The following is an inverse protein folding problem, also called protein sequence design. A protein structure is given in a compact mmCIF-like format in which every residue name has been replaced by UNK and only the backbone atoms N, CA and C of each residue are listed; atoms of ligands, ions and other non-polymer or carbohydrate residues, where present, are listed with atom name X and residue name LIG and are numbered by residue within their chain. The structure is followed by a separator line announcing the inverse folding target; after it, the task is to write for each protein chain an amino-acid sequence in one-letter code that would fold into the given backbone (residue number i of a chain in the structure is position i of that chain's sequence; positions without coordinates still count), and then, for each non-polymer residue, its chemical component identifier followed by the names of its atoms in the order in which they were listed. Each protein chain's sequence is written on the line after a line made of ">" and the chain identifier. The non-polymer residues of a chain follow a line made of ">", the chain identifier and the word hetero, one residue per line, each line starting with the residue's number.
data_IF_898924769108
#
_entry.id   IF_898924769108
#
_cell.length_a   1.000
_cell.length_b   1.000
_cell.length_c   1.000
_cell.angle_alpha   90.00
_cell.angle_beta   90.00
_cell.angle_gamma   90.00
#
_symmetry.space_group_name_H-M   'P 1'
#
loop_
_entity.id
_entity.type
_entity.pdbx_description
1 polymer ?
#
# COMPACT_ATOMS: atom_id res chain seq x y z
N UNK A 1 5.56 -18.62 -4.19
CA UNK A 1 6.21 -17.23 -4.53
C UNK A 1 5.01 -16.45 -4.36
N UNK A 2 5.49 -15.20 -3.50
CA UNK A 2 3.97 -13.99 -3.43
C UNK A 2 4.05 -13.11 -4.51
N UNK A 3 3.16 -13.03 -5.13
CA UNK A 3 3.10 -12.15 -6.35
C UNK A 3 2.03 -10.79 -5.46
N UNK A 4 3.39 -9.81 -5.86
CA UNK A 4 2.23 -8.09 -4.84
C UNK A 4 3.50 -7.04 -5.29
N UNK A 5 3.74 -6.15 -4.70
CA UNK A 5 4.39 -4.66 -5.09
C UNK A 5 5.50 -4.61 -4.04
N UNK A 6 6.60 -4.70 -4.55
CA UNK A 6 7.60 -4.59 -3.29
C UNK A 6 7.64 -2.94 -2.81
N UNK A 7 7.95 -2.39 -2.13
CA UNK A 7 7.67 -1.26 -1.76
C UNK A 7 9.68 -0.77 -1.59
N UNK A 8 9.89 0.20 -2.37
CA UNK A 8 11.41 0.44 -2.62
C UNK A 8 11.76 1.42 -1.91
N UNK A 9 11.00 2.32 -1.58
CA UNK A 9 11.25 3.82 -0.71
C UNK A 9 9.91 4.35 -0.35
N UNK A 10 9.70 4.54 1.06
CA UNK A 10 9.06 5.22 1.53
C UNK A 10 9.39 7.27 1.90
N UNK A 11 8.49 8.15 1.49
CA UNK A 11 8.49 9.54 1.71
C UNK A 11 8.16 9.65 3.51
N UNK A 12 8.96 10.89 3.96
CA UNK A 12 8.93 10.27 5.43
C UNK A 12 7.68 11.33 5.53
N UNK A 13 6.44 11.18 6.39
CA UNK A 13 5.30 11.59 6.83
C UNK A 13 4.14 11.54 5.71
N UNK A 14 4.52 10.49 4.42
CA UNK A 14 3.99 10.13 3.52
C UNK A 14 2.23 8.94 4.62
N UNK A 15 1.68 8.88 3.96
CA UNK A 15 0.74 7.83 4.04
C UNK A 15 1.34 6.74 4.57
N UNK A 16 2.33 5.92 3.96
CA UNK A 16 3.17 4.67 3.95
C UNK A 16 3.74 4.54 5.24
N UNK A 17 4.87 5.75 5.67
CA UNK A 17 5.01 6.29 6.87
C UNK A 17 4.29 6.15 8.04
N UNK A 18 3.33 6.87 7.75
CA UNK A 18 2.57 7.21 8.93
C UNK A 18 1.87 5.19 9.40
N UNK A 19 1.78 4.79 8.18
CA UNK A 19 1.06 3.77 8.66
C UNK A 19 2.33 2.35 8.81
N UNK A 20 3.45 2.55 8.89
CA UNK A 20 4.46 2.19 9.44
C UNK A 20 5.08 0.94 8.53
N UNK A 21 4.14 1.38 7.59
CA UNK A 21 5.33 0.41 6.46
C UNK A 21 6.47 0.71 6.36
N UNK A 22 7.24 0.22 5.41
CA UNK A 22 8.90 -0.51 5.21
C UNK A 22 9.40 -0.55 3.81
N UNK A 23 10.48 0.19 3.46
CA UNK A 23 11.15 -0.86 2.51
C UNK A 23 11.56 -2.36 2.43
N UNK A 24 10.67 -3.11 1.63
CA UNK A 24 10.88 -4.20 1.49
C UNK A 24 9.78 -4.91 1.86
N UNK A 25 8.66 -4.62 2.21
CA UNK A 25 7.55 -4.84 2.50
C UNK A 25 6.79 -4.89 1.37
N UNK A 26 5.68 -6.47 0.88
CA UNK A 26 4.97 -6.90 -0.41
C UNK A 26 4.39 -6.69 0.03
N UNK A 27 3.44 -5.21 -0.60
CA UNK A 27 2.02 -5.08 -0.76
C UNK A 27 1.15 -6.68 -1.20
N UNK A 28 0.25 -7.39 -0.72
CA UNK A 28 -0.77 -7.71 -1.36
C UNK A 28 -2.22 -7.52 -1.27
N UNK A 29 -2.23 -6.52 -0.87
CA UNK A 29 -4.27 -6.50 -0.83
C UNK A 29 -4.31 -4.69 -0.22
N UNK A 30 -5.33 -4.24 -0.44
CA UNK A 30 -5.69 -3.13 -0.29
C UNK A 30 -7.24 -2.86 -0.25
N UNK A 31 -7.78 -2.38 0.87
CA UNK A 31 -9.22 -3.15 1.19
C UNK A 31 -9.40 -4.75 1.29
N UNK A 32 -10.31 -4.58 0.18
CA UNK A 32 -11.11 -6.21 0.46
C UNK A 32 -10.14 -6.98 -1.13
N UNK A 33 -9.46 -5.61 -1.78
CA UNK A 33 -8.99 -6.03 -3.13
C UNK A 33 -7.67 -6.49 -3.18
N UNK A 34 -7.13 -7.76 -3.65
CA UNK A 34 -6.00 -8.77 -3.98
C UNK A 34 -4.90 -7.53 -5.05
N UNK A 35 -3.90 -7.58 -4.72
CA UNK A 35 -3.21 -6.60 -5.43
C UNK A 35 -2.10 -7.72 -6.12
N UNK A 36 -1.85 -8.02 -6.87
CA UNK A 36 -0.25 -8.69 -7.47
C UNK A 36 0.59 -7.38 -8.30
N UNK A 37 -0.04 -6.47 -8.99
CA UNK A 37 0.59 -5.44 -10.03
C UNK A 37 0.15 -4.10 -9.78
N UNK A 38 1.07 -3.66 -10.45
CA UNK A 38 1.20 -1.88 -10.64
C UNK A 38 -0.40 -1.37 -11.00
N UNK A 39 -0.75 -2.48 -11.95
CA UNK A 39 -1.97 -1.79 -13.07
C UNK A 39 -3.05 -1.85 -12.14
N UNK A 40 -3.58 -2.61 -11.08
CA UNK A 40 -4.17 -2.87 -10.01
C UNK A 40 -4.19 -1.66 -9.15
N UNK A 41 -3.19 -1.93 -8.62
CA UNK A 41 -2.92 -0.41 -7.34
C UNK A 41 -3.39 0.37 -8.44
N UNK A 42 -3.11 0.96 -9.19
CA UNK A 42 -3.36 2.03 -9.75
C UNK A 42 -5.08 2.28 -10.07
N UNK A 43 -5.96 1.18 -10.36
CA UNK A 43 -6.89 0.98 -10.57
C UNK A 43 -8.19 1.15 -9.09
N UNK A 44 -7.20 0.22 -8.43
CA UNK A 44 -8.04 0.65 -6.93
C UNK A 44 -7.80 1.81 -6.26
N UNK A 45 -6.58 2.84 -6.50
CA UNK A 45 -6.71 4.60 -5.87
C UNK A 45 -7.10 5.16 -7.10
N UNK A 46 -7.42 4.71 -8.15
CA UNK A 46 -8.48 5.50 -8.82
C UNK A 46 -9.95 5.86 -8.26
N UNK A 47 -10.24 4.89 -7.44
CA UNK A 47 -11.19 4.20 -7.01
C UNK A 47 -11.74 4.66 -5.80
N UNK A 48 -10.95 4.87 -5.15
CA UNK A 48 -10.68 5.79 -3.95
C UNK A 48 -10.08 7.02 -3.77
N UNK A 49 -11.12 8.11 -2.95
CA UNK A 49 -10.59 9.17 -2.70
C UNK A 49 -9.33 9.70 -2.03
N UNK A 50 -8.76 10.66 -1.84
CA UNK A 50 -7.69 10.90 -0.53
C UNK A 50 -8.74 11.09 0.41
N UNK A 51 -7.99 11.01 1.71
CA UNK A 51 -8.81 10.78 3.01
C UNK A 51 -9.23 9.65 3.52
N UNK A 52 -9.83 8.96 2.48
CA UNK A 52 -10.34 7.30 2.54
C UNK A 52 -9.17 6.88 3.69
N UNK A 53 -9.69 6.17 4.29
CA UNK A 53 -8.65 5.26 5.74
C UNK A 53 -9.21 3.47 5.20
N UNK A 54 -7.93 2.67 4.80
CA UNK A 54 -8.45 1.10 3.99
C UNK A 54 -6.87 0.23 4.94
N UNK A 55 -7.54 -1.16 5.21
CA UNK A 55 -6.37 -1.88 5.44
C UNK A 55 -5.71 -2.32 4.16
N UNK A 56 -4.59 -1.99 4.51
CA UNK A 56 -3.16 -2.54 3.71
C UNK A 56 -3.11 -3.92 4.38
N UNK A 57 -3.10 -5.05 3.16
CA UNK A 57 -2.00 -6.32 3.55
C UNK A 57 -1.05 -6.77 3.18
N UNK A 58 -0.24 -6.98 3.88
CA UNK A 58 1.38 -6.92 2.85
C UNK A 58 2.04 -7.97 3.71
N UNK A 59 3.82 -8.42 3.36
CA UNK A 59 4.26 -9.51 3.87
C UNK A 59 5.41 -8.54 3.98
N UNK A 60 5.68 -9.31 5.56
CA UNK A 60 7.00 -8.40 6.26
C UNK A 60 8.25 -9.93 6.24
N UNK A 61 9.09 -9.95 5.99
CA UNK A 61 9.78 -11.22 6.34
C UNK A 61 8.96 -12.40 6.19
N UNK A 62 8.47 -12.57 5.52
CA UNK A 62 7.68 -14.13 5.18
C UNK A 62 6.52 -13.85 6.21
N UNK A 63 6.37 -12.87 6.66
CA UNK A 63 4.94 -13.19 7.93
C UNK A 63 4.04 -12.14 7.21
N UNK A 64 2.62 -12.38 7.34
CA UNK A 64 1.34 -11.64 6.36
C UNK A 64 0.87 -10.39 7.35
N UNK A 65 1.12 -9.66 7.49
CA UNK A 65 0.75 -8.44 8.62
C UNK A 65 -0.32 -7.56 7.82
N UNK A 66 -1.08 -6.97 8.67
CA UNK A 66 -1.80 -5.64 8.44
C UNK A 66 -1.76 -4.50 8.74
N UNK A 67 -1.80 -3.22 8.48
CA UNK A 67 -1.91 -1.88 8.83
C UNK A 67 -3.09 -1.05 8.13
N UNK A 68 -3.64 -0.11 9.10
CA UNK A 68 -4.37 0.79 8.51
C UNK A 68 -3.80 1.49 7.35
N UNK A 69 -4.09 2.56 6.70
CA UNK A 69 -3.53 3.76 6.12
C UNK A 69 -4.89 4.74 5.36
N UNK A 70 -4.26 5.93 5.98
CA UNK A 70 -5.14 7.09 5.01
C UNK A 70 -4.94 7.61 3.80
N UNK A 71 -5.51 7.17 2.56
CA UNK A 71 -4.88 7.89 1.35
C UNK A 71 -4.68 9.47 1.63
N UNK A 72 -4.10 9.57 0.35
CA UNK A 72 -3.78 11.06 0.16
C UNK A 72 -3.41 11.38 -1.29
N UNK A 73 -4.07 12.78 -1.35
CA UNK A 73 -3.37 13.23 -3.25
C UNK A 73 -1.93 12.94 -2.99
N UNK A 74 -2.08 12.41 -4.64
CA UNK A 74 -0.52 12.19 -4.92
C UNK A 74 -0.16 13.81 -5.26
N UNK A 75 1.38 13.50 -4.88
CA UNK A 75 1.57 15.16 -4.90
C UNK A 75 1.84 15.68 -6.37
N UNK A 76 1.54 16.44 -7.07
CA UNK A 76 2.16 16.97 -8.20
C UNK A 76 3.27 17.33 -8.40
N UNK A 77 3.96 16.99 -9.06
CA UNK A 77 5.65 17.01 -9.71
C UNK A 77 5.85 18.23 -9.44
#
# INVERSE_FOLDING_TARGET
>A
MVQGIVIVRIGVGMPADVAGLLPEDVIVELGDESIINIGEMSKFLVQHPPGETITVGYYRRGEKNTTQLTLAERPTP
#
